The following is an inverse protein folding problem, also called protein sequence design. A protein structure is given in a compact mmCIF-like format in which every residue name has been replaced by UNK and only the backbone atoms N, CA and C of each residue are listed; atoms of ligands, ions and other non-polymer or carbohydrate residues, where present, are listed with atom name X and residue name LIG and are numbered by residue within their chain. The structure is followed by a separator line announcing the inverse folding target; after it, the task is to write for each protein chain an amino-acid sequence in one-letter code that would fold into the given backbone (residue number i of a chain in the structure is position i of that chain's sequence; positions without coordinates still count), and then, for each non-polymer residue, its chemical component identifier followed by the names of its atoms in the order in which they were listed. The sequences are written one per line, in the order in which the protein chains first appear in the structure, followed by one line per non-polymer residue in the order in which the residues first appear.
data_IF_525614996722
#
_entry.id   IF_525614996722
#
_cell.length_a   1.000
_cell.length_b   1.000
_cell.length_c   1.000
_cell.angle_alpha   90.00
_cell.angle_beta   90.00
_cell.angle_gamma   90.00
#
_symmetry.space_group_name_H-M   'P 1'
#
loop_
_entity.id
_entity.type
_entity.pdbx_description
1 polymer ?
#
# COMPACT_ATOMS: atom_id res chain seq x y z
N UNK A 1 -30.15 -26.27 22.53
CA UNK A 1 -29.25 -27.16 23.53
C UNK A 1 -29.64 -28.59 23.24
N UNK A 2 -28.75 -29.65 21.95
CA UNK A 2 -29.29 -30.82 21.67
C UNK A 2 -29.43 -31.54 22.69
N UNK A 3 -29.28 -31.75 23.88
CA UNK A 3 -29.64 -33.03 24.86
C UNK A 3 -28.91 -33.85 24.50
N UNK A 4 -27.66 -34.36 23.24
CA UNK A 4 -26.92 -35.27 23.51
C UNK A 4 -25.90 -35.33 24.73
N UNK A 5 -25.72 -36.67 25.19
CA UNK A 5 -24.87 -37.23 26.59
C UNK A 5 -23.63 -37.48 25.39
N UNK A 6 -22.67 -36.95 25.66
CA UNK A 6 -21.15 -37.08 25.44
C UNK A 6 -20.29 -37.78 26.89
N UNK A 7 -20.18 -39.33 26.25
CA UNK A 7 -19.24 -39.66 27.34
C UNK A 7 -17.92 -39.67 27.01
N UNK A 8 -17.36 -39.29 28.15
CA UNK A 8 -15.90 -38.70 28.35
C UNK A 8 -15.14 -40.03 29.29
N UNK A 9 -13.94 -40.82 28.99
CA UNK A 9 -13.12 -41.98 29.70
C UNK A 9 -11.96 -41.04 29.88
N UNK A 10 -11.97 -41.26 31.71
CA UNK A 10 -9.94 -40.58 31.66
C UNK A 10 -9.65 -41.82 32.50
N UNK A 11 -8.22 -42.09 31.67
CA UNK A 11 -7.56 -42.85 32.42
C UNK A 11 -6.09 -42.34 32.94
N UNK A 12 -5.64 -43.60 34.11
CA UNK A 12 -4.59 -43.06 34.87
C UNK A 12 -3.78 -44.99 35.12
N UNK A 13 -2.27 -44.52 35.73
CA UNK A 13 -2.07 -45.94 36.25
C UNK A 13 -2.29 -46.13 36.98
N UNK A 14 -2.97 -45.16 38.25
CA UNK A 14 -3.23 -45.74 39.76
C UNK A 14 -4.93 -45.13 39.90
N UNK A 15 -5.50 -45.50 40.58
CA UNK A 15 -7.04 -44.99 41.14
C UNK A 15 -6.66 -43.54 41.66
N UNK A 16 -5.66 -42.82 42.02
CA UNK A 16 -5.53 -41.99 43.11
C UNK A 16 -5.48 -40.74 41.97
N UNK A 17 -4.72 -41.02 40.94
CA UNK A 17 -4.10 -40.23 39.33
C UNK A 17 -5.78 -40.05 39.04
N UNK A 18 -6.77 -41.43 38.54
CA UNK A 18 -7.77 -41.19 38.06
C UNK A 18 -8.80 -40.40 38.62
N UNK A 19 -9.09 -40.36 40.06
CA UNK A 19 -9.71 -39.54 40.63
C UNK A 19 -9.25 -38.06 40.57
N UNK A 20 -8.38 -37.67 41.07
CA UNK A 20 -7.62 -36.35 40.69
C UNK A 20 -7.77 -35.90 38.85
N UNK A 21 -7.71 -36.47 38.48
CA UNK A 21 -8.07 -36.22 36.88
C UNK A 21 -9.22 -35.96 36.47
N UNK A 22 -10.46 -36.93 37.14
CA UNK A 22 -12.10 -36.86 37.32
C UNK A 22 -12.02 -35.29 38.14
N UNK A 23 -11.72 -35.12 39.22
CA UNK A 23 -12.01 -33.92 39.43
C UNK A 23 -11.53 -32.83 39.01
N UNK A 24 -10.72 -32.33 38.46
CA UNK A 24 -9.97 -31.18 37.59
C UNK A 24 -11.19 -31.33 36.52
N UNK A 25 -11.15 -32.40 35.91
CA UNK A 25 -12.09 -32.22 35.03
C UNK A 25 -13.70 -32.10 34.99
N UNK A 26 -14.22 -32.34 36.13
CA UNK A 26 -15.34 -31.60 36.33
C UNK A 26 -15.47 -30.70 37.21
N UNK A 27 -14.03 -30.15 37.45
CA UNK A 27 -14.29 -28.69 37.77
C UNK A 27 -14.07 -27.22 36.61
N UNK A 28 -13.21 -27.99 35.32
CA UNK A 28 -13.03 -27.38 34.16
C UNK A 28 -14.57 -27.33 33.74
N UNK A 29 -15.38 -28.76 33.79
CA UNK A 29 -16.59 -28.95 32.96
C UNK A 29 -17.70 -27.46 33.52
N UNK A 30 -17.64 -27.14 35.21
CA UNK A 30 -18.43 -26.50 35.81
C UNK A 30 -18.10 -24.86 35.61
N UNK A 31 -16.52 -24.95 35.23
CA UNK A 31 -15.87 -23.32 34.89
C UNK A 31 -16.38 -22.90 33.69
N UNK A 32 -16.40 -24.12 32.92
CA UNK A 32 -16.61 -23.35 31.40
C UNK A 32 -18.61 -23.04 31.52
N UNK A 33 -19.11 -22.88 31.97
CA UNK A 33 -20.77 -23.60 32.05
C UNK A 33 -21.30 -24.18 31.33
N UNK A 34 -20.76 -25.79 31.93
CA UNK A 34 -21.00 -26.90 31.80
C UNK A 34 -20.71 -27.67 30.21
N UNK A 35 -20.12 -27.00 29.38
CA UNK A 35 -20.02 -27.17 28.34
C UNK A 35 -18.72 -27.64 27.83
N UNK A 36 -18.69 -28.74 27.01
CA UNK A 36 -17.32 -29.45 26.49
C UNK A 36 -16.51 -28.20 25.76
N UNK A 37 -15.17 -27.76 26.08
CA UNK A 37 -14.90 -27.10 25.12
C UNK A 37 -13.90 -27.79 24.31
N UNK A 38 -14.25 -27.75 22.64
CA UNK A 38 -13.48 -28.99 22.03
C UNK A 38 -12.01 -27.93 22.27
N UNK A 39 -10.92 -28.97 22.83
CA UNK A 39 -9.81 -28.38 22.61
C UNK A 39 -9.41 -28.41 21.10
N UNK A 40 -9.75 -26.61 20.92
CA UNK A 40 -9.13 -26.79 19.41
C UNK A 40 -7.25 -27.16 19.15
N UNK A 41 -6.79 -28.13 19.37
CA UNK A 41 -5.05 -28.69 19.29
C UNK A 41 -4.39 -27.91 18.61
N UNK A 42 -4.36 -26.80 18.63
CA UNK A 42 -3.22 -25.80 17.79
C UNK A 42 -1.57 -26.10 18.57
N UNK A 43 -1.15 -26.97 18.07
CA UNK A 43 0.64 -27.19 18.22
C UNK A 43 1.37 -26.34 17.50
N UNK A 44 1.43 -26.07 16.10
CA UNK A 44 2.70 -25.41 15.87
C UNK A 44 2.30 -23.85 15.18
N UNK A 45 2.57 -23.06 14.86
CA UNK A 45 3.03 -21.51 15.04
C UNK A 45 2.02 -21.94 13.44
N UNK A 46 2.36 -22.38 12.24
CA UNK A 46 1.22 -22.11 10.86
C UNK A 46 0.33 -22.79 11.65
N UNK A 47 0.07 -23.58 12.14
CA UNK A 47 -1.78 -24.11 12.67
C UNK A 47 -2.43 -22.13 13.09
N UNK A 48 -1.53 -22.07 14.44
CA UNK A 48 -1.97 -20.80 15.01
C UNK A 48 -2.20 -19.10 13.89
N UNK A 49 -1.25 -19.28 12.57
CA UNK A 49 -1.35 -18.35 11.99
C UNK A 49 -2.86 -18.27 11.05
N UNK A 50 -3.03 -19.54 10.90
CA UNK A 50 -4.15 -19.44 10.06
C UNK A 50 -5.33 -19.43 10.60
N UNK A 51 -5.54 -19.62 11.84
CA UNK A 51 -6.73 -18.85 12.71
C UNK A 51 -6.52 -18.01 12.75
N UNK A 52 -5.50 -17.15 13.05
CA UNK A 52 -5.11 -15.48 13.00
C UNK A 52 -5.61 -14.73 12.03
N UNK A 53 -5.08 -15.61 10.49
CA UNK A 53 -5.51 -14.92 9.46
C UNK A 53 -7.13 -15.46 9.17
N UNK A 54 -8.07 -15.84 9.52
CA UNK A 54 -9.13 -16.04 9.78
C UNK A 54 -10.01 -14.70 10.27
N UNK A 55 -9.62 -14.27 11.07
CA UNK A 55 -9.83 -12.72 12.26
C UNK A 55 -9.62 -11.93 11.65
N UNK A 56 -8.03 -12.11 11.27
CA UNK A 56 -7.22 -10.79 10.73
C UNK A 56 -8.18 -9.98 9.85
N UNK A 57 -8.30 -11.18 8.33
CA UNK A 57 -9.11 -10.86 7.11
C UNK A 57 -10.04 -10.23 7.58
N UNK A 58 -11.05 -10.33 8.38
CA UNK A 58 -12.14 -9.37 8.87
C UNK A 58 -11.74 -7.58 9.35
N UNK A 59 -10.57 -7.25 9.61
CA UNK A 59 -10.26 -6.38 10.32
C UNK A 59 -9.06 -5.16 10.01
N UNK A 60 -8.86 -6.07 8.10
CA UNK A 60 -8.23 -5.43 7.37
C UNK A 60 -8.69 -5.28 5.80
N UNK A 61 -7.74 -4.06 5.01
CA UNK A 61 -8.63 -3.76 3.52
C UNK A 61 -8.02 -5.23 3.00
N UNK A 62 -8.62 -5.66 2.03
CA UNK A 62 -8.08 -7.09 1.07
C UNK A 62 -6.16 -7.25 0.86
N UNK A 63 -5.86 -5.48 0.62
CA UNK A 63 -4.48 -5.57 -0.26
C UNK A 63 -3.54 -5.55 1.14
N UNK A 64 -3.89 -5.44 2.31
CA UNK A 64 -3.18 -5.50 3.43
C UNK A 64 -2.96 -7.15 3.88
N UNK A 65 -4.44 -7.81 3.87
CA UNK A 65 -4.35 -8.72 4.10
C UNK A 65 -3.41 -9.68 3.15
N UNK A 66 -3.52 -9.59 2.07
CA UNK A 66 -2.59 -10.32 0.71
C UNK A 66 -1.04 -10.29 0.88
N UNK A 67 -0.23 -9.09 1.14
CA UNK A 67 0.78 -7.96 1.66
C UNK A 67 0.96 -9.31 3.23
N UNK A 68 0.42 -9.38 4.31
CA UNK A 68 0.35 -9.98 5.16
C UNK A 68 0.20 -11.29 5.15
N UNK A 69 -0.43 -12.04 4.47
CA UNK A 69 -0.15 -13.58 3.94
C UNK A 69 1.48 -13.64 2.70
N UNK A 70 1.51 -13.20 2.15
CA UNK A 70 2.43 -12.83 1.14
C UNK A 70 3.96 -12.99 1.82
N UNK A 71 4.19 -12.07 3.24
CA UNK A 71 5.09 -11.72 4.26
C UNK A 71 5.31 -12.88 5.37
N UNK A 72 4.12 -13.48 5.25
CA UNK A 72 4.19 -14.63 6.19
C UNK A 72 4.41 -16.13 5.67
N UNK A 73 4.41 -16.01 4.77
CA UNK A 73 4.84 -17.49 3.55
C UNK A 73 6.22 -17.18 3.50
N UNK A 74 6.26 -16.33 2.83
CA UNK A 74 7.78 -15.74 2.68
C UNK A 74 8.86 -15.81 3.69
N UNK A 75 8.47 -15.47 4.48
CA UNK A 75 9.91 -15.07 5.77
C UNK A 75 9.14 -15.33 6.94
N UNK A 76 8.34 -16.21 7.14
CA UNK A 76 8.35 -16.68 8.46
C UNK A 76 8.25 -17.88 8.44
N UNK A 77 7.11 -18.76 7.85
CA UNK A 77 7.05 -19.81 7.46
C UNK A 77 7.81 -21.19 7.50
N UNK A 78 8.97 -20.15 6.55
CA UNK A 78 10.03 -21.31 6.28
C UNK A 78 11.14 -21.93 7.80
N UNK A 79 10.71 -20.33 8.98
CA UNK A 79 11.94 -20.81 9.90
C UNK A 79 10.54 -21.42 10.91
N UNK A 80 9.67 -20.52 11.22
CA UNK A 80 8.58 -20.30 12.58
C UNK A 80 7.85 -21.56 12.07
N UNK A 81 6.79 -21.73 11.11
CA UNK A 81 5.81 -22.38 10.64
C UNK A 81 5.82 -24.31 11.33
N UNK A 82 6.87 -25.24 11.36
CA UNK A 82 6.47 -25.83 12.28
C UNK A 82 6.80 -26.10 13.18
N UNK A 83 7.35 -25.01 14.23
CA UNK A 83 7.87 -25.31 15.78
C UNK A 83 6.44 -25.18 16.20
N UNK A 84 6.59 -25.66 17.66
CA UNK A 84 5.48 -25.73 18.37
C UNK A 84 4.98 -24.27 19.03
N UNK A 85 4.09 -23.82 19.10
CA UNK A 85 3.95 -22.70 19.66
C UNK A 85 4.54 -22.02 21.11
N UNK A 86 4.59 -23.04 22.06
CA UNK A 86 4.85 -23.50 23.04
C UNK A 86 6.43 -22.97 23.45
N UNK A 87 7.22 -23.50 22.42
CA UNK A 87 8.85 -23.60 22.08
C UNK A 87 9.19 -22.99 21.16
N UNK A 88 8.34 -21.61 21.15
CA UNK A 88 9.32 -21.00 20.00
C UNK A 88 9.86 -19.78 21.10
N UNK A 89 10.99 -19.55 21.12
CA UNK A 89 11.73 -18.68 22.08
C UNK A 89 11.87 -17.08 21.47
N UNK A 90 12.32 -16.07 22.58
CA UNK A 90 12.67 -14.73 21.90
C UNK A 90 13.83 -14.89 20.77
N UNK A 91 14.50 -15.84 21.24
CA UNK A 91 16.09 -16.12 20.88
C UNK A 91 15.86 -16.61 19.23
N UNK A 92 14.91 -17.46 18.89
CA UNK A 92 14.54 -18.06 17.63
C UNK A 92 14.15 -16.91 16.77
N UNK A 93 13.27 -16.05 16.82
CA UNK A 93 12.41 -14.78 16.28
C UNK A 93 13.97 -13.66 16.35
N UNK A 94 14.53 -13.16 17.22
CA UNK A 94 16.03 -12.74 17.04
C UNK A 94 16.49 -12.96 16.10
N UNK A 95 17.08 -14.23 15.82
CA UNK A 95 17.67 -14.98 15.29
C UNK A 95 17.25 -14.18 13.57
N UNK A 96 16.00 -14.70 13.30
CA UNK A 96 14.86 -14.84 12.11
C UNK A 96 14.76 -13.00 11.53
N UNK A 97 14.79 -12.18 12.52
CA UNK A 97 14.86 -10.85 12.26
C UNK A 97 16.13 -9.64 12.39
N UNK A 98 17.45 -10.55 13.17
CA UNK A 98 18.77 -10.65 12.48
C UNK A 98 19.32 -10.93 11.12
N UNK A 99 18.85 -12.00 10.67
CA UNK A 99 19.00 -12.37 9.68
C UNK A 99 18.33 -12.02 8.22
N UNK A 100 17.15 -11.28 8.88
CA UNK A 100 16.52 -10.42 7.46
C UNK A 100 16.95 -9.43 7.53
N UNK A 101 17.34 -8.80 8.31
CA UNK A 101 17.53 -7.14 8.58
C UNK A 101 19.13 -7.00 7.40
N UNK A 102 19.20 -7.77 7.43
CA UNK A 102 20.94 -7.66 6.27
C UNK A 102 20.43 -7.55 4.96
N UNK A 103 19.37 -8.06 4.41
CA UNK A 103 18.52 -7.84 2.61
C UNK A 103 16.96 -7.50 2.80
N UNK A 104 16.91 -7.53 3.99
CA UNK A 104 14.86 -7.38 3.78
C UNK A 104 14.78 -6.14 4.65
N UNK A 105 14.62 -4.62 3.54
CA UNK A 105 13.63 -3.59 3.68
C UNK A 105 12.98 -4.19 5.41
N UNK A 106 12.02 -4.27 4.80
CA UNK A 106 10.56 -4.25 5.76
C UNK A 106 10.87 -5.40 6.94
N UNK A 107 11.95 -5.99 7.45
CA UNK A 107 12.49 -7.04 8.83
C UNK A 107 11.18 -6.64 9.44
N UNK A 108 11.06 -5.05 10.17
CA UNK A 108 10.18 -4.55 11.42
C UNK A 108 8.76 -4.95 10.96
N UNK A 109 8.12 -5.23 9.56
CA UNK A 109 6.74 -5.40 9.54
C UNK A 109 6.87 -7.13 9.72
N UNK A 110 7.97 -7.86 9.34
CA UNK A 110 7.81 -9.20 9.98
C UNK A 110 7.60 -9.75 11.19
N UNK A 111 8.52 -8.62 12.31
CA UNK A 111 8.15 -8.99 13.78
C UNK A 111 6.99 -8.83 14.15
N UNK A 112 6.36 -7.01 13.86
CA UNK A 112 4.77 -7.04 13.99
C UNK A 112 3.98 -8.55 13.29
N UNK A 113 3.91 -8.99 12.33
CA UNK A 113 3.11 -10.14 11.98
C UNK A 113 3.41 -10.96 13.21
N UNK A 114 4.84 -11.31 13.35
CA UNK A 114 4.97 -12.76 14.21
C UNK A 114 4.43 -12.31 15.47
N UNK A 115 4.83 -10.94 16.16
CA UNK A 115 3.99 -10.86 17.40
C UNK A 115 2.12 -10.79 17.48
N UNK A 116 1.88 -10.22 16.33
CA UNK A 116 -0.01 -10.58 16.54
C UNK A 116 -0.14 -11.74 16.14
N UNK A 117 0.48 -12.52 15.71
CA UNK A 117 0.23 -14.18 15.58
C UNK A 117 0.28 -14.52 17.13
N UNK A 118 1.29 -14.33 17.94
CA UNK A 118 1.86 -14.91 19.26
C UNK A 118 1.02 -14.55 20.26
N UNK A 119 0.51 -12.95 20.28
CA UNK A 119 -0.35 -12.73 20.57
C UNK A 119 -1.92 -13.15 20.91
N UNK A 120 -2.43 -13.91 19.24
CA UNK A 120 -3.22 -14.47 19.42
C UNK A 120 -3.27 -16.06 20.41
N UNK A 121 -2.00 -16.53 20.17
CA UNK A 121 -1.58 -17.50 21.12
C UNK A 121 -2.20 -17.38 22.37
N UNK A 122 -1.15 -16.25 23.10
CA UNK A 122 -1.81 -15.98 24.84
C UNK A 122 -3.62 -15.99 24.95
N UNK A 123 -3.60 -15.47 23.90
CA UNK A 123 -5.63 -14.99 23.99
C UNK A 123 -5.93 -16.14 24.16
N UNK A 124 -5.41 -17.71 23.55
CA UNK A 124 -5.68 -18.99 23.59
C UNK A 124 -5.43 -19.24 24.17
N UNK A 125 -5.01 -18.62 25.36
CA UNK A 125 -4.43 -19.90 26.67
C UNK A 125 -3.35 -21.26 26.13
N UNK A 126 -2.75 -20.85 24.96
CA UNK A 126 -1.50 -21.56 24.16
C UNK A 126 -0.10 -21.71 24.50
N UNK A 127 0.16 -20.57 24.84
CA UNK A 127 1.45 -19.70 25.75
C UNK A 127 1.13 -18.69 26.62
N UNK A 128 1.76 -18.55 28.12
CA UNK A 128 1.69 -17.22 29.24
C UNK A 128 1.71 -15.96 28.35
N UNK A 129 3.10 -15.98 27.63
CA UNK A 129 4.22 -14.88 26.99
C UNK A 129 4.05 -14.97 25.41
N UNK A 130 4.48 -13.56 25.50
CA UNK A 130 4.68 -13.73 24.05
C UNK A 130 6.10 -12.92 23.47
N UNK A 131 6.68 -14.29 23.09
CA UNK A 131 8.31 -14.03 23.12
C UNK A 131 8.41 -12.93 21.89
N UNK A 132 7.80 -12.58 20.95
CA UNK A 132 7.96 -11.48 20.07
C UNK A 132 7.99 -9.94 20.25
N UNK A 133 7.46 -10.08 22.00
CA UNK A 133 7.38 -8.49 22.26
C UNK A 133 8.30 -7.66 22.55
N UNK A 134 9.48 -8.09 23.27
CA UNK A 134 11.07 -7.60 23.80
C UNK A 134 12.20 -7.74 22.65
N UNK A 135 11.37 -8.06 21.04
CA UNK A 135 13.09 -8.39 20.16
C UNK A 135 13.66 -6.85 20.12
N UNK A 136 14.90 -7.07 20.07
CA UNK A 136 15.65 -5.92 19.90
C UNK A 136 15.94 -5.76 18.19
N UNK A 137 15.02 -4.46 17.83
CA UNK A 137 14.74 -4.35 16.22
C UNK A 137 16.18 -3.83 15.58
N UNK A 138 17.26 -4.21 14.82
CA UNK A 138 18.35 -4.00 14.20
C UNK A 138 18.75 -2.54 13.83
N UNK A 139 19.14 -1.58 13.80
CA UNK A 139 19.23 -0.36 13.55
C UNK A 139 19.08 -0.51 11.80
N UNK A 140 18.30 0.34 10.95
CA UNK A 140 17.46 0.57 9.84
C UNK A 140 19.11 1.07 8.80
N UNK A 141 19.75 0.17 8.41
CA UNK A 141 21.04 0.64 7.48
C UNK A 141 20.20 2.29 6.40
N UNK A 142 21.41 2.95 6.23
CA UNK A 142 20.80 3.98 5.32
C UNK A 142 20.71 3.19 3.98
N UNK A 143 19.60 3.38 3.52
CA UNK A 143 20.40 2.62 1.86
C UNK A 143 21.37 3.28 1.53
N UNK A 144 22.22 2.70 0.48
CA UNK A 144 23.34 3.54 -0.08
C UNK A 144 22.76 4.09 -1.20
N UNK A 145 21.26 3.35 -1.82
CA UNK A 145 20.60 4.10 -3.25
C UNK A 145 19.54 5.35 -2.66
N UNK A 146 20.04 6.43 -2.24
CA UNK A 146 18.68 7.51 -2.29
C UNK A 146 17.94 7.55 -3.38
N UNK A 147 16.27 7.10 -3.48
CA UNK A 147 15.79 6.46 -4.75
C UNK A 147 15.46 8.16 -4.41
N UNK A 148 15.68 8.79 -6.07
CA UNK A 148 15.15 10.08 -6.50
C UNK A 148 13.57 10.01 -5.86
N UNK A 149 13.42 11.20 -4.96
CA UNK A 149 11.95 11.40 -4.55
C UNK A 149 11.51 12.33 -5.83
N UNK A 150 12.19 13.54 -6.05
CA UNK A 150 11.51 14.59 -7.02
C UNK A 150 12.60 14.71 -8.15
N UNK A 151 12.36 15.31 -9.54
CA UNK A 151 12.41 14.86 -10.68
C UNK A 151 13.21 16.22 -10.41
N UNK A 152 14.64 16.43 -11.06
CA UNK A 152 15.09 17.76 -10.97
C UNK A 152 14.67 18.55 -12.67
N UNK A 153 14.83 20.00 -12.42
CA UNK A 153 14.04 20.77 -13.17
C UNK A 153 15.04 20.38 -14.64
N UNK A 154 16.43 20.18 -14.73
CA UNK A 154 17.03 19.40 -16.07
C UNK A 154 16.49 18.55 -16.51
N UNK A 155 16.64 17.49 -15.27
CA UNK A 155 16.03 16.13 -15.82
C UNK A 155 14.56 15.99 -16.66
N UNK A 156 13.88 16.36 -15.92
CA UNK A 156 12.48 17.15 -16.05
C UNK A 156 12.48 17.30 -17.71
N UNK A 157 12.88 18.61 -17.92
CA UNK A 157 13.18 19.30 -19.04
C UNK A 157 13.70 18.05 -20.48
N UNK A 158 14.92 17.57 -20.23
CA UNK A 158 15.09 16.70 -21.30
C UNK A 158 14.19 15.66 -21.51
N UNK A 159 13.29 15.18 -19.91
CA UNK A 159 12.44 14.11 -20.44
C UNK A 159 11.34 14.31 -20.96
N UNK A 160 10.47 15.54 -20.85
CA UNK A 160 9.51 15.87 -21.88
C UNK A 160 10.22 16.43 -22.81
N UNK A 161 11.20 16.53 -23.84
CA UNK A 161 11.41 17.00 -24.68
C UNK A 161 11.70 15.74 -25.59
N UNK A 162 12.62 14.33 -24.63
CA UNK A 162 12.00 13.36 -25.14
C UNK A 162 10.74 12.67 -25.68
N UNK A 163 10.05 13.11 -25.07
CA UNK A 163 8.59 12.17 -24.98
C UNK A 163 7.76 13.37 -25.87
N UNK A 164 8.17 14.58 -26.41
CA UNK A 164 7.17 15.04 -27.15
C UNK A 164 7.56 14.57 -28.71
N UNK A 165 9.32 14.45 -29.26
CA UNK A 165 9.60 13.90 -30.08
C UNK A 165 9.29 12.12 -30.41
N UNK A 166 9.28 11.39 -29.42
CA UNK A 166 9.14 10.05 -29.26
C UNK A 166 7.54 9.77 -29.37
N UNK A 167 7.18 10.48 -29.17
CA UNK A 167 5.12 10.10 -29.14
C UNK A 167 4.61 9.94 -30.01
N UNK A 168 4.77 10.40 -31.30
CA UNK A 168 4.24 9.75 -32.74
C UNK A 168 4.64 8.89 -33.43
N UNK A 169 5.75 8.05 -33.08
CA UNK A 169 6.58 6.69 -33.78
C UNK A 169 5.45 5.57 -33.43
N UNK A 170 4.87 5.07 -31.97
CA UNK A 170 3.95 4.28 -31.93
C UNK A 170 2.79 4.46 -30.53
N UNK A 171 1.72 3.38 -30.79
CA UNK A 171 0.72 4.36 -29.61
C UNK A 171 1.08 4.12 -28.40
N UNK A 172 1.71 2.82 -27.91
CA UNK A 172 2.68 2.57 -26.73
C UNK A 172 3.00 4.07 -26.26
N UNK A 173 3.94 4.89 -27.24
CA UNK A 173 4.84 5.88 -27.20
C UNK A 173 4.04 6.93 -26.53
N UNK A 174 2.44 7.30 -27.28
CA UNK A 174 1.59 7.97 -27.09
C UNK A 174 0.85 7.79 -25.70
N UNK A 175 0.71 6.59 -25.63
CA UNK A 175 0.03 6.58 -24.34
C UNK A 175 1.14 6.45 -23.15
N UNK A 176 2.04 6.48 -22.81
CA UNK A 176 3.13 7.00 -22.02
C UNK A 176 3.03 8.14 -21.96
N UNK A 177 3.53 8.96 -22.70
CA UNK A 177 3.84 10.43 -22.88
C UNK A 177 2.29 11.40 -22.66
N UNK A 178 1.02 10.67 -22.65
CA UNK A 178 0.16 11.56 -21.95
C UNK A 178 -0.13 10.74 -20.41
N UNK A 179 0.01 9.86 -20.01
CA UNK A 179 0.13 9.60 -18.57
C UNK A 179 0.67 10.13 -17.87
N UNK A 180 2.56 10.51 -18.05
CA UNK A 180 3.24 11.06 -18.07
C UNK A 180 2.98 12.45 -17.56
N UNK A 181 2.34 12.99 -18.68
CA UNK A 181 2.29 14.14 -18.35
C UNK A 181 0.58 14.32 -17.75
N UNK A 182 -0.23 13.85 -17.41
CA UNK A 182 -1.15 13.70 -16.91
C UNK A 182 -0.61 13.39 -15.48
N UNK A 183 -0.19 12.79 -15.10
CA UNK A 183 0.98 12.42 -13.81
C UNK A 183 1.29 13.51 -13.34
N UNK A 184 2.16 14.14 -13.90
CA UNK A 184 3.13 15.53 -13.50
C UNK A 184 1.91 16.47 -13.73
N UNK A 185 0.84 16.71 -13.96
CA UNK A 185 0.05 17.79 -14.21
C UNK A 185 -0.92 17.41 -13.18
N UNK A 186 -1.09 16.73 -12.38
CA UNK A 186 -2.12 16.45 -11.66
C UNK A 186 -1.79 16.27 -10.41
N UNK A 187 -0.81 15.30 -10.11
CA UNK A 187 0.29 14.63 -9.19
C UNK A 187 -0.84 12.98 -8.66
N UNK A 188 -1.64 12.70 -9.88
CA UNK A 188 -2.31 11.42 -9.37
C UNK A 188 -1.19 10.06 -8.61
N UNK A 189 -1.88 9.47 -8.08
CA UNK A 189 -1.43 8.11 -7.93
C UNK A 189 -1.37 7.00 -8.75
N UNK A 190 -0.21 6.24 -9.44
CA UNK A 190 -0.38 5.27 -10.80
C UNK A 190 -1.93 4.76 -10.45
N UNK A 191 -2.60 4.06 -9.99
CA UNK A 191 -3.10 3.13 -8.84
C UNK A 191 -4.62 4.20 -9.40
N UNK A 192 -4.39 5.69 -8.91
CA UNK A 192 -6.11 6.35 -9.58
C UNK A 192 -5.72 6.66 -11.35
N UNK A 193 -4.62 6.64 -11.49
CA UNK A 193 -4.60 7.03 -13.28
C UNK A 193 -5.21 5.50 -13.62
N UNK A 194 -4.40 4.29 -13.71
CA UNK A 194 -5.27 3.28 -13.96
C UNK A 194 -6.46 2.85 -13.76
N UNK A 195 -7.03 3.83 -12.58
CA UNK A 195 -8.90 3.59 -12.59
C UNK A 195 -9.43 4.46 -13.64
N UNK A 196 -8.68 5.73 -14.03
CA UNK A 196 -9.77 6.52 -14.46
C UNK A 196 -10.25 6.47 -15.58
N UNK A 197 -11.57 6.64 -15.50
CA UNK A 197 -12.82 6.70 -16.62
C UNK A 197 -13.10 7.84 -17.70
N UNK A 198 -13.42 7.81 -18.72
CA UNK A 198 -13.78 9.26 -19.45
C UNK A 198 -14.85 9.79 -18.79
N UNK A 199 -15.56 8.95 -17.96
CA UNK A 199 -16.63 10.31 -17.23
C UNK A 199 -16.10 10.42 -16.24
N UNK A 200 -15.04 10.35 -15.83
CA UNK A 200 -14.19 11.16 -14.24
C UNK A 200 -13.63 12.15 -15.15
N UNK A 201 -13.30 12.66 -16.38
CA UNK A 201 -12.91 13.75 -16.56
C UNK A 201 -13.91 14.59 -17.58
N UNK A 202 -14.28 15.74 -16.63
CA UNK A 202 -14.80 17.08 -17.44
C UNK A 202 -14.24 17.73 -18.44
N UNK A 203 -14.01 17.46 -19.59
CA UNK A 203 -12.96 17.96 -20.25
C UNK A 203 -13.92 19.82 -20.83
N UNK A 204 -14.87 19.96 -20.38
CA UNK A 204 -15.72 21.47 -20.83
C UNK A 204 -15.35 22.47 -19.37
N UNK A 205 -15.31 22.13 -17.99
CA UNK A 205 -14.58 22.40 -17.31
C UNK A 205 -13.70 22.32 -16.60
N UNK A 206 -12.74 21.50 -17.01
CA UNK A 206 -11.45 20.85 -16.88
C UNK A 206 -11.32 20.23 -16.29
N UNK A 207 -11.82 20.17 -15.45
CA UNK A 207 -11.53 19.04 -13.92
C UNK A 207 -12.04 17.68 -13.74
N UNK A 208 -11.43 16.68 -12.97
CA UNK A 208 -11.41 15.28 -12.97
C UNK A 208 -11.74 14.90 -11.55
N UNK A 209 -12.62 14.04 -11.42
CA UNK A 209 -12.82 13.63 -10.28
C UNK A 209 -12.31 12.20 -9.90
N UNK A 210 -11.65 12.13 -9.02
CA UNK A 210 -10.50 10.96 -8.12
C UNK A 210 -11.97 10.72 -7.15
N UNK A 211 -12.04 9.26 -7.27
CA UNK A 211 -12.83 8.33 -6.16
C UNK A 211 -12.39 6.63 -6.10
N UNK A 212 -11.73 6.24 -6.88
CA UNK A 212 -11.11 5.07 -7.54
C UNK A 212 -10.07 5.12 -7.44
N UNK A 213 -9.42 3.37 -7.43
CA UNK A 213 -7.90 2.96 -7.44
C UNK A 213 -7.60 1.59 -8.18
N UNK A 214 -6.89 1.48 -9.04
CA UNK A 214 -7.20 0.03 -9.83
C UNK A 214 -6.16 -0.77 -8.28
N UNK A 215 -6.27 -1.89 -8.01
CA UNK A 215 -5.31 -2.67 -7.37
C UNK A 215 -5.02 -3.58 -8.18
N UNK A 216 -3.61 -4.48 -8.87
CA UNK A 216 -3.07 -4.88 -9.57
C UNK A 216 -3.31 -6.14 -8.84
N UNK A 217 -2.73 -6.70 -8.17
CA UNK A 217 -2.91 -7.40 -7.13
C UNK A 217 -4.01 -8.89 -7.23
N UNK A 218 -5.29 -7.61 -6.56
CA UNK A 218 -6.03 -7.67 -6.53
C UNK A 218 -7.60 -8.18 -7.35
N UNK A 219 -6.71 -7.74 -9.24
CA UNK A 219 -7.35 -7.30 -10.26
C UNK A 219 -8.76 -6.56 -9.93
N UNK A 220 -8.66 -5.48 -8.85
CA UNK A 220 -9.94 -5.03 -8.29
C UNK A 220 -9.90 -3.73 -8.39
N UNK A 221 -11.17 -3.00 -8.57
CA UNK A 221 -11.05 -1.13 -8.34
C UNK A 221 -11.73 -1.18 -6.53
N UNK A 222 -11.03 -0.70 -5.88
CA UNK A 222 -11.24 0.00 -4.45
C UNK A 222 -11.39 1.14 -4.62
N UNK A 223 -12.78 1.34 -3.98
CA UNK A 223 -12.82 2.80 -3.37
C UNK A 223 -11.39 3.70 -2.86
N UNK A 224 -11.67 5.42 -2.89
CA UNK A 224 -10.01 5.33 -2.17
C UNK A 224 -10.17 5.33 -0.75
N UNK A 225 -8.81 5.13 -0.54
CA UNK A 225 -8.68 4.58 1.17
C UNK A 225 -9.31 5.25 2.41
N UNK A 226 -9.18 6.76 2.01
CA UNK A 226 -9.86 7.73 2.92
C UNK A 226 -11.05 8.78 2.09
N UNK A 227 -12.02 8.95 2.93
CA UNK A 227 -12.79 10.04 2.15
C UNK A 227 -12.07 11.41 1.86
N UNK A 228 -11.09 11.35 1.84
CA UNK A 228 -10.11 12.67 1.45
C UNK A 228 -9.62 11.92 0.00
N UNK A 229 -9.82 11.14 0.13
CA UNK A 229 -9.30 10.10 -1.49
C UNK A 229 -10.14 10.88 -2.29
N UNK A 230 -11.40 10.79 -2.09
CA UNK A 230 -12.73 11.21 -3.03
C UNK A 230 -12.24 13.21 -3.23
N UNK A 231 -11.80 13.59 -4.42
CA UNK A 231 -11.64 14.78 -4.65
C UNK A 231 -11.80 14.80 -6.00
N UNK A 232 -12.25 16.45 -6.59
CA UNK A 232 -12.02 16.48 -8.10
C UNK A 232 -11.08 17.83 -7.70
N UNK A 233 -10.03 17.77 -8.90
CA UNK A 233 -8.95 18.56 -9.29
C UNK A 233 -8.85 19.52 -10.65
N UNK A 234 -8.94 20.56 -10.78
CA UNK A 234 -8.67 21.25 -11.66
C UNK A 234 -7.29 20.87 -12.70
N UNK A 235 -7.44 20.98 -13.85
CA UNK A 235 -6.55 20.49 -15.13
C UNK A 235 -5.70 21.50 -16.24
N UNK A 236 -5.09 21.58 -16.01
CA UNK A 236 -4.30 22.80 -17.12
C UNK A 236 -4.98 22.36 -18.57
N UNK A 237 -5.18 23.60 -19.30
CA UNK A 237 -5.68 23.79 -20.48
C UNK A 237 -4.77 22.34 -21.81
N UNK A 238 -3.47 22.40 -21.41
CA UNK A 238 -2.43 21.64 -22.52
C UNK A 238 -2.50 20.34 -21.79
N UNK A 239 -2.51 20.01 -20.72
CA UNK A 239 -3.00 18.21 -20.51
C UNK A 239 -4.53 17.94 -20.74
N UNK A 240 -5.88 19.15 -20.88
CA UNK A 240 -7.24 18.68 -21.67
C UNK A 240 -7.38 18.38 -22.83
N UNK A 241 -6.42 19.27 -23.62
CA UNK A 241 -6.04 19.10 -24.98
C UNK A 241 -5.35 17.47 -25.48
N UNK A 242 -4.21 17.31 -24.73
CA UNK A 242 -3.81 16.42 -24.89
C UNK A 242 -4.72 14.81 -24.59
N UNK A 243 -5.77 14.95 -23.42
CA UNK A 243 -6.45 14.15 -23.36
C UNK A 243 -7.46 14.08 -24.41
N UNK A 244 -7.91 14.78 -25.02
CA UNK A 244 -9.06 15.04 -25.96
C UNK A 244 -8.42 14.45 -27.30
N UNK A 245 -7.27 14.76 -27.77
CA UNK A 245 -6.15 14.05 -28.78
C UNK A 245 -6.08 12.34 -28.56
N UNK A 246 -6.16 12.39 -27.38
CA UNK A 246 -5.85 10.67 -26.96
C UNK A 246 -6.92 10.06 -27.27
N UNK A 247 -7.78 10.47 -26.25
CA UNK A 247 -9.72 10.18 -26.59
C UNK A 247 -9.96 9.44 -28.31
N UNK A 248 -9.92 10.56 -28.69
CA UNK A 248 -9.63 10.30 -30.23
C UNK A 248 -9.38 8.94 -30.79
N UNK A 249 -7.84 9.16 -30.52
CA UNK A 249 -6.92 8.42 -30.96
C UNK A 249 -6.91 6.65 -30.45
N UNK A 250 -7.36 6.68 -29.45
CA UNK A 250 -7.97 5.84 -28.81
C UNK A 250 -9.23 5.17 -29.08
N UNK A 251 -9.91 5.47 -29.19
CA UNK A 251 -11.64 5.31 -30.22
C UNK A 251 -10.83 5.10 -31.65
N UNK A 252 -10.11 5.12 -32.61
CA UNK A 252 -10.03 5.24 -33.40
C UNK A 252 -8.89 3.84 -33.39
N UNK A 253 -7.88 3.59 -32.41
CA UNK A 253 -6.87 2.24 -32.37
C UNK A 253 -7.86 1.03 -32.29
N UNK A 254 -9.11 1.19 -31.24
CA UNK A 254 -10.18 0.08 -30.65
C UNK A 254 -10.89 -0.37 -32.23
N UNK A 255 -11.33 0.74 -33.02
CA UNK A 255 -12.16 0.67 -34.41
C UNK A 255 -11.04 -0.32 -35.29
N UNK A 256 -10.02 0.38 -35.68
CA UNK A 256 -9.09 -0.56 -36.38
C UNK A 256 -9.15 -2.25 -36.02
N UNK A 257 -9.09 -2.58 -34.65
CA UNK A 257 -8.41 -3.61 -34.20
C UNK A 257 -9.85 -4.52 -34.23
N UNK A 258 -10.95 -4.05 -34.44
CA UNK A 258 -12.57 -4.35 -33.66
C UNK A 258 -12.88 -4.55 -32.81
N UNK A 259 -11.93 -3.80 -31.83
CA UNK A 259 -12.45 -4.19 -30.28
C UNK A 259 -13.50 -2.87 -29.78
N UNK A 260 -14.15 -3.72 -28.83
CA UNK A 260 -15.08 -2.33 -28.09
C UNK A 260 -14.30 -1.51 -27.47
N UNK A 261 -14.71 -0.10 -27.90
CA UNK A 261 -14.34 1.27 -27.57
C UNK A 261 -14.57 1.36 -25.75
N UNK A 262 -13.04 1.26 -24.96
CA UNK A 262 -13.63 1.39 -23.74
C UNK A 262 -13.99 2.38 -22.85
N UNK A 263 -14.62 2.34 -22.50
CA UNK A 263 -14.74 3.71 -20.82
C UNK A 263 -13.20 3.98 -19.97
N UNK A 264 -12.52 3.28 -19.63
CA UNK A 264 -11.04 3.34 -18.77
C UNK A 264 -9.99 4.12 -20.09
N UNK A 265 -9.59 5.23 -19.48
CA UNK A 265 -8.71 6.51 -20.30
C UNK A 265 -7.44 5.51 -20.35
N UNK A 266 -6.97 4.83 -19.59
CA UNK A 266 -5.42 4.40 -19.75
C UNK A 266 -6.02 2.51 -20.53
N UNK A 267 -6.96 2.41 -21.24
CA UNK A 267 -7.00 1.24 -21.75
C UNK A 267 -6.13 0.69 -23.23
N UNK A 268 -5.91 -0.59 -23.63
CA UNK A 268 -5.39 -0.84 -24.61
C UNK A 268 -6.60 -2.14 -25.05
N UNK A 269 -6.68 -2.37 -26.44
CA UNK A 269 -8.11 -3.10 -26.98
C UNK A 269 -7.45 -4.98 -26.49
N UNK A 270 -6.22 -5.40 -25.83
CA UNK A 270 -6.06 -6.31 -24.77
C UNK A 270 -6.29 -6.39 -23.76
N UNK A 271 -6.56 -5.01 -22.81
CA UNK A 271 -6.41 -4.99 -21.33
C UNK A 271 -7.18 -3.25 -21.27
N UNK A 272 -8.61 -3.73 -20.34
CA UNK A 272 -9.05 -2.76 -19.23
C UNK A 272 -8.31 -1.66 -18.82
N UNK A 273 -7.72 -2.75 -18.06
CA UNK A 273 -6.13 -1.85 -17.16
C UNK A 273 -5.40 -2.47 -17.20
N UNK A 274 -4.14 -1.21 -17.68
CA UNK A 274 -2.63 -1.19 -17.69
C UNK A 274 -2.24 -2.32 -16.15
N UNK A 275 -0.78 -2.50 -16.35
CA UNK A 275 -0.20 -3.33 -15.66
C UNK A 275 1.20 -2.12 -15.07
N UNK A 276 0.69 -1.40 -13.95
CA UNK A 276 1.93 -0.26 -13.62
C UNK A 276 3.32 -0.75 -13.12
N UNK A 277 3.35 -2.41 -13.16
CA UNK A 277 4.91 -2.55 -13.38
C UNK A 277 5.44 -2.92 -14.42
N UNK A 278 4.43 -3.39 -15.67
CA UNK A 278 5.03 -3.09 -17.14
C UNK A 278 5.40 -1.75 -17.41
N UNK A 279 4.71 -1.22 -17.14
CA UNK A 279 4.65 0.23 -16.89
C UNK A 279 6.11 1.32 -16.84
N UNK A 280 5.97 0.65 -15.26
CA UNK A 280 7.42 1.06 -14.78
C UNK A 280 8.80 0.87 -15.43
N UNK A 281 8.71 -0.44 -16.35
CA UNK A 281 9.55 -0.68 -16.96
C UNK A 281 10.02 -0.03 -18.17
N UNK A 282 8.79 0.33 -18.45
CA UNK A 282 8.62 1.54 -19.78
C UNK A 282 9.13 2.89 -19.43
N UNK A 283 9.16 3.98 -18.26
CA UNK A 283 9.38 4.45 -17.72
C UNK A 283 10.51 4.60 -17.93
N UNK A 284 11.61 3.24 -17.31
CA UNK A 284 12.99 3.39 -17.42
C UNK A 284 13.63 3.05 -18.53
N UNK A 285 12.97 2.50 -19.15
CA UNK A 285 13.66 2.49 -20.65
C UNK A 285 13.37 3.98 -21.40
N UNK A 286 12.57 5.10 -20.86
CA UNK A 286 12.51 6.11 -21.29
C UNK A 286 13.42 7.12 -20.80
N UNK A 287 13.49 6.90 -19.07
CA UNK A 287 14.76 7.76 -18.29
C UNK A 287 15.74 7.25 -19.28
N UNK A 288 16.17 6.23 -19.46
CA UNK A 288 17.74 5.88 -20.09
C UNK A 288 17.81 6.10 -21.59
N UNK A 289 16.77 6.54 -22.32
CA UNK A 289 16.86 7.14 -23.45
C UNK A 289 16.81 8.26 -23.80
N UNK A 290 16.54 9.02 -22.60
CA UNK A 290 16.62 10.82 -21.93
C UNK A 290 17.91 11.02 -22.06
N UNK A 291 18.66 9.81 -21.64
CA UNK A 291 19.71 10.29 -20.36
C UNK A 291 19.96 10.78 -19.66
N UNK A 292 18.73 10.45 -18.58
CA UNK A 292 18.42 11.20 -17.10
C UNK A 292 18.46 9.83 -16.40
N UNK A 293 18.56 10.03 -14.79
CA UNK A 293 18.67 9.00 -14.18
C UNK A 293 16.96 8.32 -13.54
N UNK A 294 17.10 6.75 -13.50
CA UNK A 294 15.89 6.15 -13.41
C UNK A 294 15.15 7.03 -11.83
N UNK A 295 13.65 7.29 -12.26
CA UNK A 295 13.10 7.47 -11.50
C UNK A 295 11.38 6.49 -11.05
N UNK A 296 10.81 6.39 -10.30
CA UNK A 296 9.80 5.76 -10.18
C UNK A 296 8.26 6.89 -10.24
N UNK A 297 6.94 6.26 -10.79
CA UNK A 297 5.71 6.91 -11.20
C UNK A 297 5.71 7.91 -9.80
N UNK A 298 6.17 7.74 -8.30
CA UNK A 298 5.92 8.67 -7.13
C UNK A 298 6.51 9.89 -7.59
N UNK A 299 7.61 9.70 -8.53
CA UNK A 299 8.56 11.29 -8.61
C UNK A 299 7.54 12.23 -9.22
N UNK A 300 6.82 11.63 -10.04
CA UNK A 300 6.19 12.48 -11.11
C UNK A 300 5.45 13.67 -9.65
N UNK A 301 4.66 13.10 -8.88
CA UNK A 301 3.73 13.19 -7.88
C UNK A 301 4.62 14.08 -6.79
N UNK A 302 5.71 13.69 -6.40
CA UNK A 302 6.56 14.78 -5.78
C UNK A 302 7.13 15.78 -6.41
N UNK A 303 7.40 15.94 -7.55
CA UNK A 303 7.57 16.96 -8.76
C UNK A 303 6.66 17.62 -9.24
N UNK A 304 5.40 17.38 -9.05
CA UNK A 304 4.17 18.64 -8.98
C UNK A 304 3.98 18.80 -8.11
N UNK A 305 4.39 18.23 -6.41
CA UNK A 305 4.05 19.20 -4.92
C UNK A 305 5.35 20.04 -4.86
N UNK A 306 6.03 20.11 -5.45
CA UNK A 306 7.13 20.82 -5.58
C UNK A 306 7.59 22.01 -6.49
N UNK A 307 6.93 21.82 -7.63
CA UNK A 307 6.69 22.48 -8.17
C UNK A 307 5.93 23.56 -8.11
N UNK A 308 4.72 23.21 -7.22
CA UNK A 308 3.52 24.18 -6.93
C UNK A 308 3.77 24.63 -5.47
N UNK A 309 4.50 24.10 -4.68
CA UNK A 309 5.12 25.00 -3.11
C UNK A 309 5.93 25.84 -3.75
N UNK A 310 6.64 25.77 -4.51
CA UNK A 310 7.62 26.06 -5.21
C UNK A 310 6.70 27.69 -5.49
N UNK A 311 5.72 27.68 -6.36
CA UNK A 311 5.20 28.57 -7.01
C UNK A 311 3.65 29.50 -6.18
N UNK A 312 4.35 28.75 -4.33
CA UNK A 312 3.79 29.74 -3.44
C UNK A 312 1.97 28.98 -2.89
N UNK A 313 1.84 27.71 -3.42
CA UNK A 313 0.12 27.42 -3.02
C UNK A 313 -0.12 26.91 -1.85
N UNK A 314 -0.75 26.77 -1.05
CA UNK A 314 -0.55 26.41 0.39
C UNK A 314 -0.89 24.90 0.77
N UNK A 315 -0.35 24.84 1.73
CA UNK A 315 0.34 23.34 2.15
C UNK A 315 -1.55 22.74 2.02
N UNK A 316 -2.12 23.43 2.93
CA UNK A 316 -3.65 23.24 2.92
C UNK A 316 -4.29 22.85 1.50
N UNK A 317 -4.54 23.48 0.49
CA UNK A 317 -4.42 23.11 -1.07
C UNK A 317 -3.72 22.00 -1.53
N UNK A 318 -2.62 21.83 -1.35
CA UNK A 318 -1.88 20.91 -1.54
C UNK A 318 -2.00 19.45 -1.26
N UNK A 319 -2.39 19.66 0.22
CA UNK A 319 -3.04 18.41 1.00
C UNK A 319 -3.94 17.76 0.13
N UNK A 320 -5.33 18.77 0.14
CA UNK A 320 -6.55 18.66 -0.49
C UNK A 320 -6.00 17.79 -2.23
N UNK A 321 -5.57 18.89 -2.75
CA UNK A 321 -5.23 18.48 -4.29
C UNK A 321 -4.48 16.58 -4.51
N UNK A 322 -4.11 16.47 -3.74
CA UNK A 322 -2.91 15.01 -3.44
C UNK A 322 -4.06 14.21 -2.79
N UNK A 323 -5.07 14.84 -1.89
CA UNK A 323 -5.76 13.95 -1.53
C UNK A 323 -5.06 13.22 -0.33
N UNK A 324 -4.09 14.22 0.82
CA UNK A 324 -3.68 13.38 1.51
C UNK A 324 -4.24 13.50 2.98
N UNK A 325 -4.23 12.39 3.61
CA UNK A 325 -5.76 12.15 4.95
C UNK A 325 -5.20 13.05 5.95
N UNK A 326 -3.95 13.46 6.49
CA UNK A 326 -3.00 14.02 6.96
C UNK A 326 -2.44 15.27 6.63
N UNK A 327 -2.59 16.79 7.26
CA UNK A 327 -1.26 17.81 6.63
C UNK A 327 -0.06 17.37 6.72
N UNK A 328 0.39 16.02 7.76
CA UNK A 328 1.55 15.81 8.45
C UNK A 328 2.04 15.03 7.32
N UNK A 329 1.30 14.04 6.40
CA UNK A 329 1.78 13.35 5.19
C UNK A 329 2.17 14.55 4.11
N UNK A 330 1.95 16.10 4.32
CA UNK A 330 2.48 17.20 3.55
C UNK A 330 3.58 17.96 4.13
N UNK A 331 3.79 17.86 4.86
CA UNK A 331 4.52 18.73 5.84
C UNK A 331 5.58 17.77 6.48
N UNK A 332 5.98 16.52 6.59
CA UNK A 332 6.72 15.75 6.63
C UNK A 332 7.85 15.66 5.39
N UNK A 333 6.67 15.68 4.29
CA UNK A 333 7.39 15.49 2.78
C UNK A 333 8.05 16.33 2.32
N UNK A 334 7.91 17.92 2.66
CA UNK A 334 7.72 18.68 1.69
C UNK A 334 8.11 20.01 2.37
N UNK A 335 8.32 20.16 4.03
CA UNK A 335 8.29 20.58 4.52
C UNK A 335 9.59 21.51 4.73
N UNK A 336 10.63 20.60 4.23
CA UNK A 336 11.78 21.31 3.89
C UNK A 336 11.92 22.20 3.00
N UNK A 337 11.45 22.39 1.67
CA UNK A 337 11.21 23.36 0.73
C UNK A 337 10.49 24.55 1.45
N UNK A 338 10.25 25.24 2.29
CA UNK A 338 9.74 26.34 3.22
C UNK A 338 10.57 27.23 3.55
N UNK A 339 11.70 26.68 3.96
CA UNK A 339 12.99 27.08 4.97
C UNK A 339 13.51 28.53 4.49
N UNK A 340 13.50 28.44 2.94
CA UNK A 340 13.88 29.82 2.32
C UNK A 340 12.67 31.01 1.76
N UNK A 341 11.72 30.95 2.75
CA UNK A 341 10.42 31.62 3.01
C UNK A 341 9.96 32.08 4.02
N UNK A 342 10.79 31.98 5.51
CA UNK A 342 11.23 32.80 6.36
C UNK A 342 11.39 34.40 6.29
N UNK A 343 11.93 34.61 5.19
CA UNK A 343 11.86 36.04 4.35
C UNK A 343 10.68 36.68 4.14
N UNK A 344 9.98 35.46 3.67
CA UNK A 344 9.01 36.60 2.97
C UNK A 344 7.72 36.52 4.24
N UNK A 345 7.96 35.70 5.30
CA UNK A 345 7.06 36.38 6.23
C UNK A 345 6.81 37.61 6.81
N UNK A 346 7.96 38.90 6.39
CA UNK A 346 7.87 40.30 6.72
C UNK A 346 7.66 40.82 5.57
N UNK A 347 7.54 40.11 4.37
CA UNK A 347 6.35 41.16 3.19
C UNK A 347 5.33 40.62 3.30
N UNK A 348 4.53 39.30 4.00
CA UNK A 348 3.46 39.37 4.18
C UNK A 348 3.04 40.05 5.44
N UNK A 349 3.52 40.73 6.32
CA UNK A 349 3.32 41.19 7.24
C UNK A 349 2.94 42.57 7.17
N UNK A 350 4.23 43.36 6.34
CA UNK A 350 4.33 44.44 5.28
C UNK A 350 3.01 44.66 4.62
N UNK A 351 3.05 43.54 3.77
CA UNK A 351 1.32 43.97 2.94
C UNK A 351 0.36 44.04 3.51
N UNK A 352 0.11 42.94 4.67
CA UNK A 352 -1.07 43.54 5.71
C UNK A 352 -1.32 44.27 6.16
N UNK A 353 -0.27 45.01 7.05
CA UNK A 353 -0.28 46.62 7.39
C UNK A 353 -0.18 47.54 6.48
N UNK A 354 0.26 47.53 5.17
CA UNK A 354 -0.42 48.42 3.89
C UNK A 354 -1.98 48.36 3.87
N UNK A 355 -2.61 47.60 4.01
CA UNK A 355 -3.82 47.03 3.64
C UNK A 355 -4.96 47.70 4.37
N UNK A 356 -4.27 48.00 5.93
CA UNK A 356 -5.35 48.53 7.48
C UNK A 356 -5.00 50.32 6.86
#
# INVERSE_FOLDING_TARGET
MTGKRVKTSITGRTRKEVNQKAKHAQFDFLSNGSTIKRKVVIKTFKELSHLWLETYKLTVKPQTYDATVTRLNRHIMPTLGNMKVDKITASDIQMLINRLSKYYVNYTAVRSVIRKVLQQGVLLGLIDYNSARDIILPRKQPNAKKKVKFIDPSDLKSFLEHLETSQHKRYNLYFDAVLYQLLLSTGLRIGEACALEWGDIDLENGTIAINKTYNKNLKFLSTAKTQSGNRVISVDKKTLRSLKLYQMRQRQLFNEVGARVSEVVFATPTRKYFNASVRQSALDTRCKEAGIERFTFHAFRHTHASLLLNAGISYKELQYRLGHANISMTLDTYGHLSKDKEKEAVLYYEKAMNNL
#
